data_IF_605449006715
#
_entry.id   IF_605449006715
#
_cell.length_a   1.000
_cell.length_b   1.000
_cell.length_c   1.000
_cell.angle_alpha   90.00
_cell.angle_beta   90.00
_cell.angle_gamma   90.00
#
_symmetry.space_group_name_H-M   'P 1'
#
loop_
_entity.id
_entity.type
_entity.pdbx_description
1 polymer ?
#
# COMPACT_ATOMS: atom_id res chain seq x y z
N UNK A 1 9.16 14.94 -10.54
CA UNK A 1 10.81 14.52 -10.65
C UNK A 1 10.43 12.59 -9.95
N UNK A 2 10.67 11.66 -11.04
CA UNK A 2 10.56 10.64 -10.51
C UNK A 2 12.13 9.51 -10.01
N UNK A 3 11.75 8.93 -9.06
CA UNK A 3 13.34 8.39 -8.59
C UNK A 3 14.27 9.10 -8.05
N UNK A 4 14.03 10.17 -7.61
CA UNK A 4 15.55 11.07 -6.84
C UNK A 4 16.34 10.43 -5.94
N UNK A 5 15.88 9.15 -5.34
CA UNK A 5 17.16 8.40 -4.67
C UNK A 5 18.25 8.19 -6.02
N UNK A 6 17.73 7.92 -7.21
CA UNK A 6 18.50 7.29 -8.00
C UNK A 6 19.03 8.43 -9.15
N UNK A 7 18.14 9.90 -9.08
CA UNK A 7 18.64 11.08 -9.29
C UNK A 7 20.36 11.86 -8.28
N UNK A 8 19.75 11.79 -7.14
CA UNK A 8 20.67 11.96 -6.50
C UNK A 8 22.17 10.85 -5.63
N UNK A 9 21.74 9.62 -6.08
CA UNK A 9 22.67 8.10 -5.97
C UNK A 9 23.85 8.55 -5.10
N UNK A 10 25.00 8.67 -5.22
CA UNK A 10 25.93 9.04 -4.50
C UNK A 10 26.65 10.35 -4.50
N UNK A 11 26.48 11.40 -5.43
CA UNK A 11 26.68 12.69 -6.06
C UNK A 11 25.71 13.65 -4.93
N UNK A 12 26.43 14.09 -3.76
CA UNK A 12 25.84 15.11 -3.12
C UNK A 12 25.37 16.21 -3.53
N UNK A 13 26.49 16.61 -4.50
CA UNK A 13 25.99 18.24 -5.24
C UNK A 13 24.94 18.31 -5.67
N UNK A 14 24.26 16.95 -6.36
CA UNK A 14 22.68 16.93 -6.40
C UNK A 14 21.66 17.52 -5.89
N UNK A 15 22.12 16.88 -4.57
CA UNK A 15 20.78 17.52 -3.17
C UNK A 15 20.91 18.89 -3.79
N UNK A 16 21.83 19.88 -3.74
CA UNK A 16 22.35 20.92 -3.51
C UNK A 16 21.34 21.68 -4.74
N UNK A 17 21.32 20.91 -6.01
CA UNK A 17 20.65 21.35 -7.09
C UNK A 17 19.17 21.49 -7.19
N UNK A 18 18.34 20.05 -6.48
CA UNK A 18 17.12 19.58 -6.26
C UNK A 18 16.33 20.67 -5.04
N UNK A 19 17.85 21.49 -4.35
CA UNK A 19 16.95 22.29 -3.53
C UNK A 19 16.85 23.36 -3.70
N UNK A 20 17.75 24.30 -4.94
CA UNK A 20 17.79 25.45 -5.79
C UNK A 20 16.52 25.36 -6.38
N UNK A 21 16.35 24.25 -6.84
CA UNK A 21 15.15 23.84 -7.53
C UNK A 21 14.14 24.35 -7.26
N UNK A 22 13.55 23.29 -6.29
CA UNK A 22 12.45 23.57 -4.60
C UNK A 22 12.32 24.62 -4.29
N UNK A 23 13.42 25.81 -4.55
CA UNK A 23 13.34 26.89 -3.97
C UNK A 23 12.71 27.94 -5.73
N UNK A 24 13.23 28.15 -6.15
CA UNK A 24 12.74 28.66 -7.39
C UNK A 24 11.37 28.50 -7.61
N UNK A 25 11.07 26.96 -7.95
CA UNK A 25 9.18 26.90 -8.20
C UNK A 25 8.58 27.49 -7.31
N UNK A 26 8.82 27.45 -5.80
CA UNK A 26 8.15 28.15 -5.23
C UNK A 26 8.43 29.65 -5.28
N UNK A 27 9.52 30.18 -5.32
CA UNK A 27 9.29 31.65 -5.62
C UNK A 27 8.48 31.97 -6.91
N UNK A 28 9.09 31.53 -7.79
CA UNK A 28 8.27 31.75 -8.53
C UNK A 28 6.98 31.37 -9.32
N UNK A 29 6.73 30.37 -8.86
CA UNK A 29 5.25 30.25 -8.69
C UNK A 29 4.08 30.19 -8.07
N UNK A 30 4.84 31.00 -6.69
CA UNK A 30 3.69 31.35 -6.11
C UNK A 30 2.60 30.68 -5.69
N UNK A 31 2.91 29.61 -5.27
CA UNK A 31 1.52 28.48 -4.70
C UNK A 31 1.02 27.92 -5.90
N UNK A 32 1.17 27.98 -7.40
CA UNK A 32 0.42 28.20 -8.19
C UNK A 32 1.10 26.53 -9.10
N UNK A 33 2.09 26.15 -8.39
CA UNK A 33 3.04 24.86 -9.16
C UNK A 33 3.51 24.19 -7.91
N UNK A 34 3.02 23.04 -8.52
CA UNK A 34 3.18 21.78 -7.16
C UNK A 34 4.54 21.24 -7.77
N UNK A 35 5.47 21.03 -6.68
CA UNK A 35 6.99 20.00 -7.01
C UNK A 35 6.32 18.99 -6.55
N UNK A 36 5.89 17.75 -7.39
CA UNK A 36 6.05 16.30 -6.29
C UNK A 36 7.67 15.68 -6.76
N UNK A 37 8.03 14.86 -5.92
CA UNK A 37 8.98 14.10 -5.91
C UNK A 37 8.51 12.44 -5.37
N UNK A 38 9.24 11.42 -6.12
CA UNK A 38 9.21 10.27 -5.71
C UNK A 38 9.99 9.74 -5.43
N UNK A 39 10.03 8.50 -4.62
CA UNK A 39 11.79 7.61 -4.83
C UNK A 39 11.55 6.23 -3.96
N UNK A 40 11.50 5.25 -4.10
CA UNK A 40 11.89 3.75 -3.92
C UNK A 40 11.94 3.79 -2.24
N UNK A 41 13.47 4.33 -1.79
CA UNK A 41 13.21 3.83 -0.10
C UNK A 41 13.03 5.21 0.21
N UNK A 42 12.83 5.37 1.19
CA UNK A 42 13.14 6.85 2.43
C UNK A 42 14.38 7.28 2.32
N UNK A 43 14.30 8.42 1.81
CA UNK A 43 15.66 9.16 1.24
C UNK A 43 16.52 9.64 2.43
N UNK A 44 15.53 9.49 3.76
CA UNK A 44 16.56 9.24 4.53
C UNK A 44 17.75 8.10 4.84
N UNK A 45 16.92 6.94 4.12
CA UNK A 45 17.72 5.54 3.90
C UNK A 45 18.59 5.46 3.19
N UNK A 46 18.43 6.08 2.23
CA UNK A 46 20.11 6.12 0.46
C UNK A 46 20.80 6.84 1.29
N UNK A 47 21.09 7.94 2.30
CA UNK A 47 21.48 8.73 2.55
C UNK A 47 22.20 8.65 3.90
N UNK A 48 23.00 7.38 4.33
CA UNK A 48 23.40 7.72 6.04
C UNK A 48 24.79 7.66 5.56
N UNK A 49 25.41 8.00 4.31
CA UNK A 49 27.09 7.47 3.98
C UNK A 49 27.61 8.88 3.88
N UNK A 50 27.15 9.80 4.33
CA UNK A 50 27.66 10.77 4.17
C UNK A 50 27.36 12.35 5.72
N UNK A 51 28.06 12.20 6.51
CA UNK A 51 28.25 12.48 7.84
C UNK A 51 28.51 14.09 7.70
N UNK A 52 29.14 14.40 6.45
CA UNK A 52 29.13 16.05 6.27
C UNK A 52 28.64 16.58 5.75
N UNK A 53 27.18 16.59 5.21
CA UNK A 53 26.41 17.21 4.43
C UNK A 53 24.57 16.68 5.40
N UNK A 54 24.81 16.18 5.85
CA UNK A 54 23.56 15.86 6.99
C UNK A 54 22.68 17.30 7.22
N UNK A 55 22.70 18.11 7.46
CA UNK A 55 22.39 19.44 7.56
C UNK A 55 21.50 19.81 6.20
N UNK A 56 22.41 19.76 4.97
CA UNK A 56 21.60 20.31 3.54
C UNK A 56 20.45 19.17 3.17
N UNK A 57 20.72 17.53 3.62
CA UNK A 57 19.77 17.16 3.67
C UNK A 57 18.36 17.17 4.42
N UNK A 58 18.64 17.65 5.27
CA UNK A 58 17.33 17.87 6.11
C UNK A 58 16.80 19.42 5.97
N UNK A 59 17.43 20.27 5.88
CA UNK A 59 17.06 21.75 4.71
C UNK A 59 16.23 21.49 3.67
N UNK A 60 16.41 20.33 2.93
CA UNK A 60 15.53 19.91 1.17
C UNK A 60 14.47 19.46 1.89
N UNK A 61 14.83 17.97 3.16
CA UNK A 61 13.13 17.74 3.93
C UNK A 61 12.49 18.78 4.37
N UNK A 62 13.05 19.78 4.73
CA UNK A 62 12.30 20.59 5.53
C UNK A 62 11.01 21.26 4.41
N UNK A 63 11.48 21.44 2.98
CA UNK A 63 10.47 22.22 2.33
C UNK A 63 9.58 21.06 1.19
N UNK A 64 9.65 19.89 1.93
CA UNK A 64 8.75 18.75 1.45
C UNK A 64 7.90 18.56 2.64
N UNK A 65 6.89 20.05 2.74
CA UNK A 65 6.36 19.48 3.99
C UNK A 65 5.24 18.40 3.84
N UNK A 66 4.83 18.01 2.69
CA UNK A 66 4.15 17.05 2.73
C UNK A 66 4.44 15.47 2.23
N UNK A 67 4.99 14.82 3.56
CA UNK A 67 5.45 13.47 2.95
C UNK A 67 4.25 12.87 3.14
N UNK A 68 4.53 12.01 1.98
CA UNK A 68 3.38 10.67 1.86
C UNK A 68 4.10 9.10 1.31
N UNK A 69 4.32 9.43 2.99
CA UNK A 69 4.81 7.53 3.01
C UNK A 69 3.88 6.39 2.56
N UNK A 70 4.28 5.53 1.48
CA UNK A 70 3.37 4.64 1.01
C UNK A 70 3.72 3.50 2.13
N UNK A 71 2.78 3.58 2.58
CA UNK A 71 3.25 2.25 3.72
C UNK A 71 2.04 0.33 3.31
N UNK A 72 2.72 -0.05 3.73
CA UNK A 72 1.86 -1.56 3.73
C UNK A 72 0.68 -1.67 3.86
N UNK A 73 0.00 -0.75 4.75
CA UNK A 73 -1.74 -0.17 4.88
C UNK A 73 -2.46 0.65 4.26
N UNK A 74 -1.41 1.04 3.23
CA UNK A 74 -2.26 1.89 2.05
C UNK A 74 -2.49 0.90 1.37
N UNK A 75 -1.86 -0.78 0.72
CA UNK A 75 -2.44 -1.15 -0.07
C UNK A 75 -4.01 -2.00 0.06
N UNK A 76 -3.85 -2.14 1.47
CA UNK A 76 -5.14 -2.64 1.84
C UNK A 76 -5.90 -1.34 1.36
N UNK A 77 -6.13 -0.26 1.77
CA UNK A 77 -7.44 1.06 1.62
C UNK A 77 -7.26 0.43 -0.05
N UNK A 78 -6.11 0.40 -0.94
CA UNK A 78 -6.18 0.59 -2.27
C UNK A 78 -7.41 -0.44 -2.85
N UNK A 79 -6.63 -1.62 -2.54
CA UNK A 79 -7.35 -3.17 -2.53
C UNK A 79 -9.06 -3.19 -2.18
N UNK A 80 -9.53 -2.38 -1.44
CA UNK A 80 -10.99 -2.01 -0.76
C UNK A 80 -11.24 -1.10 -1.67
N UNK A 81 -11.17 0.52 -1.86
CA UNK A 81 -10.94 1.42 -2.82
C UNK A 81 -11.46 0.90 -4.44
N UNK A 82 -9.89 0.21 -4.78
CA UNK A 82 -9.88 0.38 -6.09
C UNK A 82 -10.41 -1.23 -7.00
N UNK A 83 -10.40 -2.14 -6.11
CA UNK A 83 -11.00 -3.30 -6.33
C UNK A 83 -12.57 -4.38 -6.07
N UNK A 84 -12.41 -3.51 -4.70
CA UNK A 84 -13.27 -4.08 -4.21
C UNK A 84 -14.75 -3.11 -4.22
N UNK A 85 -14.63 -2.02 -4.10
CA UNK A 85 -15.61 -0.94 -4.34
C UNK A 85 -16.98 -0.92 -4.94
N UNK A 86 -17.93 -1.21 -3.41
CA UNK A 86 -19.29 -1.20 -3.95
C UNK A 86 -19.72 -0.33 -4.86
N UNK A 87 -20.47 -0.79 -5.64
CA UNK A 87 -21.46 0.04 -6.20
C UNK A 87 -22.29 0.66 -5.07
N UNK A 88 -22.92 1.56 -5.40
CA UNK A 88 -23.81 2.85 -3.99
C UNK A 88 -25.37 2.48 -4.77
N UNK A 89 -25.31 1.26 -4.70
CA UNK A 89 -27.05 0.56 -5.49
C UNK A 89 -27.63 -0.45 -4.32
N UNK A 90 -28.47 0.15 -3.51
CA UNK A 90 -29.31 -0.25 -2.83
C UNK A 90 -29.55 -1.75 -2.66
N UNK A 91 -29.69 -2.08 -4.46
CA UNK A 91 -29.98 -3.41 -4.59
C UNK A 91 -28.97 -4.34 -4.76
N UNK A 92 -27.31 -4.20 -4.83
CA UNK A 92 -27.06 -5.01 -4.52
C UNK A 92 -25.98 -4.82 -3.28
N UNK A 93 -26.34 -3.69 -1.93
CA UNK A 93 -25.74 -3.54 -0.78
C UNK A 93 -26.63 -4.65 0.49
N UNK A 94 -28.33 -4.41 0.27
CA UNK A 94 -28.75 -5.42 0.59
C UNK A 94 -28.98 -6.86 0.98
N UNK A 95 -28.49 -7.27 -0.60
CA UNK A 95 -27.87 -8.98 -0.16
C UNK A 95 -27.04 -9.04 0.18
N UNK A 96 -25.27 -8.63 0.06
CA UNK A 96 -24.65 -8.44 0.55
C UNK A 96 -24.86 -8.41 2.34
N UNK A 97 -25.64 -7.65 2.75
CA UNK A 97 -25.58 -7.10 4.63
C UNK A 97 -26.55 -8.42 5.12
N UNK A 98 -27.48 -9.03 4.35
CA UNK A 98 -28.22 -9.85 4.89
C UNK A 98 -27.00 -11.28 5.15
N UNK A 99 -26.30 -11.42 4.16
CA UNK A 99 -25.54 -12.47 4.11
C UNK A 99 -24.48 -12.56 4.79
N UNK A 100 -23.99 -11.29 5.24
CA UNK A 100 -23.30 -10.96 6.85
C UNK A 100 -24.12 -11.57 7.86
N UNK A 101 -25.22 -10.64 8.06
CA UNK A 101 -25.92 -10.86 9.44
C UNK A 101 -26.44 -12.22 9.56
N UNK A 102 -26.77 -12.87 8.13
CA UNK A 102 -26.94 -14.70 8.14
C UNK A 102 -25.63 -15.66 9.24
N UNK A 103 -24.61 -15.07 8.69
CA UNK A 103 -23.69 -15.74 9.02
C UNK A 103 -22.62 -15.37 9.91
N UNK A 104 -23.12 -14.52 10.46
CA UNK A 104 -22.04 -13.63 11.35
C UNK A 104 -21.23 -14.66 12.28
N UNK A 105 -21.80 -15.52 12.88
CA UNK A 105 -21.60 -16.22 14.49
C UNK A 105 -20.59 -17.33 13.54
N UNK A 106 -20.93 -17.66 12.52
CA UNK A 106 -20.08 -19.30 11.70
C UNK A 106 -18.65 -18.20 11.24
N UNK A 107 -18.83 -17.07 10.83
CA UNK A 107 -17.82 -16.29 10.82
C UNK A 107 -16.48 -15.58 12.00
N UNK A 108 -17.26 -15.20 12.73
CA UNK A 108 -16.56 -15.14 13.97
C UNK A 108 -15.56 -16.92 14.39
N UNK A 109 -15.96 -17.53 14.30
CA UNK A 109 -15.90 -18.99 14.54
C UNK A 109 -14.98 -19.26 13.67
N UNK A 110 -15.07 -19.60 12.49
CA UNK A 110 -14.24 -19.67 11.26
C UNK A 110 -13.71 -18.97 10.59
N UNK A 111 -13.94 -17.91 10.57
CA UNK A 111 -12.99 -17.06 9.42
C UNK A 111 -11.80 -16.61 10.37
N UNK A 112 -11.79 -16.53 11.46
CA UNK A 112 -10.78 -15.50 12.50
C UNK A 112 -9.62 -16.55 13.04
N UNK A 113 -8.52 -15.85 12.54
CA UNK A 113 -7.34 -16.25 13.60
C UNK A 113 -7.21 -16.54 14.89
N UNK A 114 -7.23 -17.90 15.79
CA UNK A 114 -6.89 -17.90 17.20
C UNK A 114 -5.26 -17.32 17.24
N UNK A 115 -5.17 -16.96 17.96
CA UNK A 115 -4.22 -16.83 19.18
C UNK A 115 -3.10 -16.23 17.75
N UNK A 116 -2.87 -15.36 17.50
CA UNK A 116 -2.17 -14.48 16.41
C UNK A 116 -1.36 -13.91 17.25
N UNK A 117 0.09 -14.60 16.62
CA UNK A 117 1.60 -14.12 17.59
C UNK A 117 1.98 -12.77 17.01
N UNK A 118 0.71 -12.03 16.18
CA UNK A 118 0.83 -10.17 16.18
C UNK A 118 -0.34 -10.47 15.29
N UNK A 119 -1.32 -9.01 15.83
CA UNK A 119 -2.38 -8.63 15.80
C UNK A 119 -2.42 -6.77 15.43
N UNK A 120 -2.90 -6.63 14.10
CA UNK A 120 -2.62 -5.48 13.72
C UNK A 120 -4.18 -4.55 13.97
N UNK A 121 -4.41 -4.03 15.04
CA UNK A 121 -5.61 -3.65 15.15
C UNK A 121 -6.91 -4.60 15.32
N UNK A 122 -6.49 -6.00 15.91
CA UNK A 122 -7.71 -6.56 15.88
C UNK A 122 -8.11 -7.18 14.52
N UNK A 123 -7.45 -7.20 13.44
CA UNK A 123 -8.09 -7.28 12.35
C UNK A 123 -7.90 -8.86 11.93
N UNK A 124 -7.28 -9.69 12.73
CA UNK A 124 -7.29 -11.26 12.54
C UNK A 124 -8.66 -11.87 13.31
N UNK A 125 -8.75 -11.34 14.76
CA UNK A 125 -9.73 -11.73 15.55
C UNK A 125 -11.36 -10.85 15.30
N UNK A 126 -11.31 -9.87 15.13
CA UNK A 126 -12.62 -9.35 14.73
C UNK A 126 -13.11 -9.33 13.53
N UNK A 127 -14.64 -9.23 13.19
CA UNK A 127 -15.13 -9.24 11.72
C UNK A 127 -16.45 -8.31 12.21
N UNK A 128 -16.53 -6.93 11.47
CA UNK A 128 -17.64 -6.29 11.53
C UNK A 128 -17.98 -6.28 10.24
N UNK A 129 -19.49 -5.87 9.91
CA UNK A 129 -20.39 -5.89 8.98
C UNK A 129 -20.05 -5.20 7.60
N UNK A 130 -19.31 -3.62 8.21
CA UNK A 130 -18.27 -2.92 7.55
C UNK A 130 -17.52 -3.27 6.75
N UNK A 131 -16.51 -3.76 7.62
CA UNK A 131 -15.11 -4.67 7.27
C UNK A 131 -15.28 -5.61 6.02
N UNK A 132 -16.28 -6.49 6.65
CA UNK A 132 -17.12 -7.43 5.68
C UNK A 132 -17.47 -7.37 4.10
N UNK A 133 -18.42 -6.26 4.11
CA UNK A 133 -18.80 -5.53 3.08
C UNK A 133 -17.81 -4.75 1.71
N UNK A 134 -16.72 -4.01 2.99
CA UNK A 134 -15.31 -3.36 2.14
C UNK A 134 -14.32 -4.40 1.86
N UNK A 135 -14.19 -5.34 2.08
CA UNK A 135 -13.27 -6.68 1.84
C UNK A 135 -13.75 -7.95 1.18
N UNK A 136 -15.22 -8.16 0.75
CA UNK A 136 -15.98 -9.00 0.28
C UNK A 136 -15.48 -9.26 -1.25
N UNK A 137 -15.29 -9.98 -1.86
CA UNK A 137 -15.26 -11.56 -1.41
C UNK A 137 -14.01 -12.30 -0.24
N UNK A 138 -13.18 -11.59 -0.13
CA UNK A 138 -11.83 -11.57 0.66
C UNK A 138 -12.32 -11.52 2.13
N UNK A 139 -11.37 -11.81 3.21
CA UNK A 139 -11.59 -11.31 4.58
C UNK A 139 -10.57 -9.83 4.51
N UNK A 140 -10.39 -9.40 5.83
CA UNK A 140 -10.53 -7.57 6.19
C UNK A 140 -8.77 -7.96 6.23
N UNK A 141 -8.15 -9.29 6.50
CA UNK A 141 -6.60 -9.50 6.84
C UNK A 141 -6.03 -10.34 5.82
N UNK A 142 -6.76 -10.48 4.50
CA UNK A 142 -6.05 -11.82 3.38
C UNK A 142 -4.90 -10.41 2.24
N UNK A 143 -5.36 -9.27 2.68
CA UNK A 143 -4.59 -8.66 1.88
C UNK A 143 -2.67 -8.37 2.69
N UNK A 144 -3.12 -8.52 4.12
CA UNK A 144 -2.14 -7.99 5.24
C UNK A 144 -1.37 -9.52 4.85
N UNK A 145 -2.24 -10.16 5.02
CA UNK A 145 -1.38 -11.73 5.20
C UNK A 145 -0.63 -11.85 3.73
N UNK A 146 -1.20 -11.62 2.81
CA UNK A 146 -0.46 -12.02 1.51
C UNK A 146 0.92 -10.91 1.23
N UNK A 147 0.83 -9.92 2.10
CA UNK A 147 2.03 -8.80 1.98
C UNK A 147 3.21 -9.57 2.94
N UNK A 148 2.94 -10.61 4.21
CA UNK A 148 3.48 -10.79 5.28
C UNK A 148 4.25 -12.30 4.68
N UNK A 149 3.70 -12.97 3.79
CA UNK A 149 4.27 -14.31 2.90
C UNK A 149 4.73 -13.80 1.87
N UNK A 150 4.57 -12.75 0.90
CA UNK A 150 5.60 -12.57 -0.03
C UNK A 150 6.47 -11.83 0.35
N UNK A 151 7.14 -11.27 1.85
CA UNK A 151 7.89 -10.54 2.86
C UNK A 151 8.56 -11.98 3.09
N UNK A 152 7.72 -12.65 3.37
CA UNK A 152 8.98 -13.93 3.76
C UNK A 152 9.62 -14.86 2.77
N UNK A 153 8.77 -14.60 1.96
CA UNK A 153 9.56 -15.78 0.64
C UNK A 153 10.29 -15.02 -0.13
N UNK A 154 10.58 -13.52 -0.12
CA UNK A 154 11.43 -13.04 -0.70
C UNK A 154 12.60 -13.17 0.75
N UNK A 155 12.71 -13.21 1.41
CA UNK A 155 14.16 -12.67 2.35
C UNK A 155 14.77 -14.39 2.23
N UNK A 156 14.37 -15.38 1.82
CA UNK A 156 14.30 -16.69 0.99
C UNK A 156 14.71 -16.60 -0.08
N UNK A 157 14.89 -15.76 -0.73
CA UNK A 157 15.21 -15.62 -2.38
C UNK A 157 14.49 -16.74 -3.15
N UNK A 158 13.53 -17.07 -2.45
CA UNK A 158 12.19 -18.19 -3.43
C UNK A 158 11.08 -17.15 -3.90
N UNK A 159 11.05 -15.56 -4.11
CA UNK A 159 9.95 -15.06 -4.85
C UNK A 159 10.55 -15.14 -6.68
N UNK A 160 9.59 -15.23 -7.19
CA UNK A 160 9.92 -15.40 -8.90
C UNK A 160 9.96 -13.40 -8.74
N UNK A 161 10.38 -13.52 -10.37
CA UNK A 161 10.40 -12.16 -10.75
C UNK A 161 9.12 -11.36 -10.86
N UNK A 162 7.71 -11.64 -10.83
CA UNK A 162 6.82 -11.33 -10.68
C UNK A 162 6.30 -10.82 -8.88
N UNK A 163 6.62 -11.81 -8.32
CA UNK A 163 6.24 -11.51 -6.49
C UNK A 163 7.48 -10.37 -6.04
N UNK A 164 8.49 -9.69 -7.19
CA UNK A 164 9.34 -9.26 -6.30
C UNK A 164 8.73 -7.39 -6.19
N UNK A 165 7.99 -6.73 -6.85
CA UNK A 165 7.32 -5.68 -6.54
C UNK A 165 6.60 -6.14 -5.49
N UNK A 166 6.26 -5.21 -4.12
CA UNK A 166 6.11 -5.47 -2.74
C UNK A 166 4.12 -5.31 -3.02
N UNK A 167 4.21 -4.12 -3.76
CA UNK A 167 2.78 -3.82 -3.43
C UNK A 167 1.94 -4.56 -4.96
N UNK A 168 2.46 -4.31 -5.86
CA UNK A 168 2.07 -4.86 -7.28
C UNK A 168 1.65 -6.75 -7.46
N UNK A 169 2.45 -7.33 -6.66
CA UNK A 169 2.64 -8.64 -6.67
C UNK A 169 1.04 -8.95 -5.76
N UNK A 170 0.68 -8.55 -5.08
CA UNK A 170 -0.18 -8.23 -3.63
C UNK A 170 -1.49 -8.14 -4.82
N UNK A 171 -1.42 -6.49 -5.62
CA UNK A 171 -2.27 -6.24 -6.52
C UNK A 171 -2.93 -7.20 -7.75
N UNK A 172 -1.74 -8.09 -7.78
CA UNK A 172 -2.12 -9.04 -9.38
C UNK A 172 -2.50 -10.21 -8.64
N UNK A 173 -1.81 -10.75 -7.65
CA UNK A 173 -2.47 -12.50 -7.09
C UNK A 173 -4.23 -11.75 -6.56
N UNK A 174 -4.76 -10.66 -5.98
CA UNK A 174 -6.09 -9.90 -5.69
C UNK A 174 -6.73 -10.20 -7.04
N UNK A 175 -6.22 -9.55 -8.19
CA UNK A 175 -7.14 -9.21 -9.55
C UNK A 175 -7.15 -10.90 -9.54
N UNK A 176 -6.12 -11.61 -9.86
CA UNK A 176 -6.34 -12.43 -10.36
C UNK A 176 -7.11 -13.85 -9.29
N UNK A 177 -7.54 -13.86 -8.41
CA UNK A 177 -8.31 -14.66 -7.70
C UNK A 177 -9.93 -13.74 -7.98
N UNK A 178 -9.98 -12.61 -8.11
CA UNK A 178 -11.26 -12.02 -8.37
C UNK A 178 -11.34 -12.00 -9.88
N UNK A 179 -10.55 -12.18 -11.32
CA UNK A 179 -10.96 -12.34 -12.33
C UNK A 179 -11.07 -13.60 -12.79
N UNK A 180 -10.36 -14.35 -11.80
CA UNK A 180 -9.97 -15.80 -12.52
C UNK A 180 -8.75 -15.57 -13.42
N UNK A 181 -8.01 -16.86 -13.19
CA UNK A 181 -6.68 -17.43 -14.43
C UNK A 181 -6.96 -18.17 -15.45
N UNK A 182 -6.76 -17.41 -16.59
CA UNK A 182 -7.09 -18.66 -17.93
C UNK A 182 -8.58 -19.16 -17.62
N UNK A 183 -8.80 -20.24 -17.52
CA UNK A 183 -9.89 -20.98 -17.92
C UNK A 183 -10.89 -21.32 -16.84
N UNK A 184 -10.18 -20.79 -15.60
CA UNK A 184 -10.69 -20.63 -14.04
C UNK A 184 -11.07 -19.28 -13.77
N UNK A 185 -13.01 -19.59 -13.56
CA UNK A 185 -13.59 -18.33 -13.12
C UNK A 185 -13.02 -17.97 -12.03
N UNK A 186 -13.27 -17.03 -12.00
CA UNK A 186 -13.14 -15.78 -10.65
C UNK A 186 -13.61 -15.61 -9.89
N UNK A 187 -13.60 -15.20 -8.73
CA UNK A 187 -14.42 -14.60 -7.46
C UNK A 187 -15.57 -13.67 -8.00
N UNK A 188 -15.01 -13.02 -8.82
CA UNK A 188 -16.43 -11.78 -9.08
C UNK A 188 -17.71 -12.27 -9.89
N UNK A 189 -17.49 -13.64 -10.50
CA UNK A 189 -18.20 -14.40 -11.44
C UNK A 189 -19.29 -15.38 -11.11
N UNK A 190 -19.00 -15.80 -9.28
CA UNK A 190 -19.80 -16.50 -8.68
C UNK A 190 -20.87 -15.62 -8.07
#
# INVERSE_FOLDING_TARGET
>A
LDEVGLYIGTHTDRVTELNALSERITELGRGKVWLIVTAQEALEEIIPKVEAKAGQFQWLQDRFQIKVRLTPDNIDTVVKKRLLQKKADPAKLKPLRKLYTSHAGSLATSAMIKDPARDYQALFTRLDQGQFMASYPLLPYHVRLMQEIFGVLRSRGRASQELTGRERAVLGVVQATLVGVREREGLADR
#
